data_IF_592400283658
#
_entry.id   IF_592400283658
#
_cell.length_a   1.000
_cell.length_b   1.000
_cell.length_c   1.000
_cell.angle_alpha   90.00
_cell.angle_beta   90.00
_cell.angle_gamma   90.00
#
_symmetry.space_group_name_H-M   'P 1'
#
loop_
_entity.id
_entity.type
_entity.pdbx_description
1 polymer ?
#
# COMPACT_ATOMS: atom_id res chain seq x y z
N UNK A 1 11.22 -14.15 3.44
CA UNK A 1 10.85 -13.43 1.90
C UNK A 1 10.85 -14.24 0.37
N UNK A 2 12.01 -15.43 0.54
CA UNK A 2 11.87 -16.31 -1.00
C UNK A 2 10.12 -16.34 -1.74
N UNK A 3 9.81 -16.95 -0.34
CA UNK A 3 8.17 -17.51 -0.64
C UNK A 3 7.03 -16.46 -0.95
N UNK A 4 7.57 -15.42 -0.76
CA UNK A 4 7.00 -14.15 -1.12
C UNK A 4 7.12 -13.02 -2.09
N UNK A 5 7.83 -14.17 -3.38
CA UNK A 5 8.29 -13.72 -4.79
C UNK A 5 6.66 -13.44 -5.46
N UNK A 6 6.72 -12.25 -6.29
CA UNK A 6 5.71 -11.86 -7.00
C UNK A 6 6.29 -12.14 -8.52
N UNK A 7 7.09 -11.72 -8.28
CA UNK A 7 8.37 -11.32 -9.67
C UNK A 7 9.44 -11.30 -9.51
N UNK A 8 10.17 -11.53 -10.71
CA UNK A 8 11.25 -11.44 -10.81
C UNK A 8 12.24 -11.10 -12.24
N UNK A 9 12.95 -10.28 -12.51
CA UNK A 9 13.72 -10.03 -13.66
C UNK A 9 15.23 -9.75 -13.33
N UNK A 10 15.90 -9.15 -14.30
CA UNK A 10 17.26 -8.77 -14.13
C UNK A 10 16.86 -7.28 -13.24
N UNK A 11 16.52 -6.50 -13.17
CA UNK A 11 16.30 -5.10 -13.18
C UNK A 11 15.41 -4.66 -11.47
N UNK A 12 14.65 -5.63 -11.62
CA UNK A 12 13.40 -5.21 -10.57
C UNK A 12 12.62 -6.66 -9.41
N UNK A 13 12.48 -6.96 -8.57
CA UNK A 13 11.47 -7.59 -7.76
C UNK A 13 10.29 -7.16 -7.51
N UNK A 14 9.23 -7.79 -7.11
CA UNK A 14 8.34 -7.29 -6.41
C UNK A 14 7.45 -8.51 -5.85
N UNK A 15 7.75 -8.19 -4.26
CA UNK A 15 7.39 -9.15 -4.04
C UNK A 15 5.93 -8.72 -2.42
N UNK A 16 5.38 -9.89 -2.15
CA UNK A 16 4.18 -9.66 -1.24
C UNK A 16 4.63 -9.30 0.16
N UNK A 17 4.59 -7.92 0.67
CA UNK A 17 4.83 -7.95 1.90
C UNK A 17 4.28 -8.10 2.68
N UNK A 18 3.95 -9.11 3.89
CA UNK A 18 3.47 -9.13 5.25
C UNK A 18 3.13 -7.98 6.36
N UNK A 19 2.22 -7.95 6.79
CA UNK A 19 1.76 -7.00 7.38
C UNK A 19 2.55 -6.72 8.72
N UNK A 20 2.72 -5.89 9.39
CA UNK A 20 2.70 -5.69 10.90
C UNK A 20 4.61 -5.99 10.63
N UNK A 21 5.17 -6.29 9.29
CA UNK A 21 6.46 -5.70 8.96
C UNK A 21 6.68 -4.21 8.43
N UNK A 22 7.98 -3.30 8.89
CA UNK A 22 8.08 -1.96 8.55
C UNK A 22 9.36 -1.95 7.45
N UNK A 23 8.87 -1.37 6.66
CA UNK A 23 10.06 -1.56 5.67
C UNK A 23 11.48 -1.06 6.21
N UNK A 24 11.72 0.29 6.83
CA UNK A 24 12.60 0.40 7.15
C UNK A 24 12.96 0.00 8.80
N UNK A 25 13.82 0.44 9.26
CA UNK A 25 14.11 0.59 10.63
C UNK A 25 13.60 1.82 11.36
N UNK A 26 12.72 2.11 12.45
CA UNK A 26 11.91 3.37 12.95
C UNK A 26 13.36 3.92 13.97
N UNK A 27 13.22 5.17 14.07
CA UNK A 27 13.81 5.20 15.68
C UNK A 27 14.30 4.46 16.72
N UNK A 28 13.81 3.49 17.21
CA UNK A 28 13.99 2.62 18.47
C UNK A 28 14.20 1.03 17.92
N UNK A 29 14.57 1.31 16.11
CA UNK A 29 15.56 -0.04 15.82
C UNK A 29 14.48 -0.89 15.19
N UNK A 30 14.58 -2.27 15.60
CA UNK A 30 13.57 -3.29 16.00
C UNK A 30 13.67 -4.18 14.01
N UNK A 31 13.06 -5.01 14.10
CA UNK A 31 13.39 -6.07 12.80
C UNK A 31 12.48 -5.46 11.87
N UNK A 32 13.22 -5.26 10.47
CA UNK A 32 12.32 -4.87 9.44
C UNK A 32 12.65 -5.29 7.70
N UNK A 33 12.06 -4.44 6.93
CA UNK A 33 12.33 -5.86 5.36
C UNK A 33 13.75 -5.96 5.19
N UNK A 34 14.31 -4.69 5.16
CA UNK A 34 15.68 -4.26 4.86
C UNK A 34 16.88 -5.33 5.34
N UNK A 35 16.63 -5.77 6.44
CA UNK A 35 17.21 -7.04 6.92
C UNK A 35 16.82 -8.47 6.36
N UNK A 36 15.97 -8.44 5.83
CA UNK A 36 15.56 -9.68 5.28
C UNK A 36 15.97 -9.79 3.32
N UNK A 37 15.90 -8.60 2.83
CA UNK A 37 16.63 -8.20 1.64
C UNK A 37 17.67 -9.12 0.88
N UNK A 38 18.73 -9.68 2.22
CA UNK A 38 19.93 -10.05 1.64
C UNK A 38 19.41 -11.53 0.98
N UNK A 39 18.51 -12.15 1.55
CA UNK A 39 17.98 -13.29 0.86
C UNK A 39 17.18 -13.30 -0.41
N UNK A 40 17.15 -12.39 -1.24
CA UNK A 40 16.88 -11.71 -2.28
C UNK A 40 17.68 -11.15 -3.38
N UNK A 41 18.85 -11.46 -2.83
CA UNK A 41 19.94 -11.59 -4.00
C UNK A 41 20.49 -11.95 -5.48
N UNK A 42 20.12 -13.33 -5.41
CA UNK A 42 19.70 -14.01 -6.70
C UNK A 42 20.80 -14.04 -7.36
N UNK A 43 22.04 -14.11 -6.51
CA UNK A 43 23.45 -14.13 -7.58
C UNK A 43 24.22 -12.64 -7.87
N UNK A 44 23.52 -11.49 -6.99
CA UNK A 44 24.08 -10.30 -6.82
C UNK A 44 24.86 -10.09 -5.88
N UNK A 45 26.44 -9.49 -5.91
CA UNK A 45 26.83 -8.79 -4.94
C UNK A 45 26.16 -8.34 -3.66
N UNK A 46 25.53 -7.55 -4.61
CA UNK A 46 24.24 -6.59 -3.31
C UNK A 46 23.09 -6.72 -2.96
N UNK A 47 21.84 -6.61 -2.10
CA UNK A 47 21.02 -7.10 -1.84
C UNK A 47 20.08 -6.32 -2.88
N UNK A 48 18.84 -6.51 -3.31
CA UNK A 48 17.43 -5.30 -3.80
C UNK A 48 17.52 -4.21 -2.93
N UNK A 49 17.50 -2.78 -3.31
CA UNK A 49 16.74 -1.87 -2.65
C UNK A 49 15.24 -1.42 -3.23
N UNK A 50 14.61 -0.74 -1.65
CA UNK A 50 13.31 -0.44 -2.18
C UNK A 50 13.06 0.58 -2.72
N UNK A 51 12.05 0.45 -3.86
CA UNK A 51 11.90 1.72 -4.92
C UNK A 51 10.62 2.23 -4.51
N UNK A 52 10.02 1.96 -3.36
CA UNK A 52 8.71 2.82 -2.82
C UNK A 52 8.55 2.28 -1.39
N UNK A 53 7.93 3.17 -0.49
CA UNK A 53 7.55 2.00 0.57
C UNK A 53 6.00 1.78 0.69
N UNK A 54 5.41 0.82 1.30
CA UNK A 54 4.27 0.67 2.42
C UNK A 54 4.17 0.79 4.02
N UNK A 55 3.27 1.29 4.26
CA UNK A 55 3.23 1.25 5.80
C UNK A 55 3.76 0.16 6.41
N UNK A 56 3.68 -0.04 7.90
CA UNK A 56 3.80 -0.80 8.64
C UNK A 56 3.18 -1.98 8.18
N UNK A 57 1.77 -1.71 8.43
CA UNK A 57 0.38 -2.73 8.76
C UNK A 57 -0.06 -2.90 7.28
N UNK A 58 -0.08 -2.40 6.40
CA UNK A 58 -0.16 -2.42 4.65
C UNK A 58 0.72 -3.66 4.27
N UNK A 59 -0.09 -4.79 3.76
CA UNK A 59 0.35 -5.68 3.28
C UNK A 59 0.45 -5.54 1.39
N UNK A 60 1.41 -6.40 0.78
CA UNK A 60 1.05 -6.95 -0.63
C UNK A 60 2.16 -6.09 -1.19
N UNK A 61 1.87 -6.22 -2.65
CA UNK A 61 2.97 -5.94 -3.68
C UNK A 61 3.78 -4.62 -3.37
N UNK A 62 5.07 -4.80 -2.93
CA UNK A 62 6.46 -4.00 -2.84
C UNK A 62 7.62 -4.14 -3.87
N UNK A 63 7.79 -2.95 -4.69
CA UNK A 63 9.06 -3.10 -5.35
C UNK A 63 9.96 -2.98 -4.97
N UNK A 64 11.13 -3.49 -5.04
CA UNK A 64 12.59 -3.34 -5.21
C UNK A 64 12.96 -3.39 -6.60
N UNK A 65 14.36 -2.56 -6.59
CA UNK A 65 15.21 -2.53 -7.67
C UNK A 65 16.21 -3.49 -7.32
N UNK A 66 17.07 -4.03 -8.27
CA UNK A 66 17.72 -5.27 -8.62
C UNK A 66 19.60 -4.82 -8.13
N UNK A 67 19.12 -3.81 -8.75
CA UNK A 67 20.83 -3.05 -9.16
C UNK A 67 20.02 -1.36 -9.30
N UNK A 68 21.62 -0.35 -9.06
CA UNK A 68 21.67 0.79 -9.45
C UNK A 68 20.62 1.49 -10.81
N UNK A 69 20.72 0.87 -11.49
CA UNK A 69 20.21 1.19 -13.09
C UNK A 69 18.42 0.53 -12.99
N UNK A 70 18.31 -0.20 -12.09
CA UNK A 70 16.68 -0.70 -12.17
C UNK A 70 16.17 0.18 -11.34
N UNK A 71 16.98 0.62 -10.00
CA UNK A 71 16.20 1.16 -8.86
C UNK A 71 16.30 2.87 -9.25
N UNK A 72 17.26 3.38 -10.43
CA UNK A 72 17.07 4.74 -10.86
C UNK A 72 15.93 4.81 -11.50
N UNK A 73 15.73 3.73 -12.45
CA UNK A 73 14.77 3.93 -13.29
C UNK A 73 13.48 3.81 -12.70
N UNK A 74 13.21 2.67 -11.64
CA UNK A 74 11.82 2.48 -10.25
C UNK A 74 11.72 3.99 -10.37
N UNK A 75 12.47 4.62 -9.67
CA UNK A 75 12.42 6.38 -8.86
C UNK A 75 11.95 7.46 -10.06
N UNK A 76 12.35 6.91 -10.94
CA UNK A 76 11.64 7.80 -11.54
C UNK A 76 10.90 7.33 -12.25
N UNK A 77 10.24 6.54 -12.65
CA UNK A 77 8.74 6.28 -12.53
C UNK A 77 7.29 6.24 -11.50
N UNK A 78 8.43 6.01 -9.91
CA UNK A 78 7.11 6.55 -8.99
C UNK A 78 7.20 8.03 -9.21
N UNK A 79 8.09 8.99 -9.24
CA UNK A 79 8.49 10.27 -9.13
C UNK A 79 7.42 10.83 -10.39
N UNK A 80 7.57 9.89 -11.01
CA UNK A 80 6.23 11.01 -12.41
C UNK A 80 4.78 10.35 -12.66
N UNK A 81 4.67 9.48 -11.39
CA UNK A 81 3.58 9.24 -11.33
C UNK A 81 3.15 7.72 -12.40
N UNK A 82 3.94 7.07 -12.96
CA UNK A 82 3.67 6.42 -13.97
C UNK A 82 3.16 4.91 -13.23
N UNK A 83 3.78 4.47 -12.54
CA UNK A 83 3.23 3.25 -11.82
C UNK A 83 2.16 3.32 -11.07
N UNK A 84 1.28 2.01 -11.82
CA UNK A 84 -0.52 2.16 -11.66
C UNK A 84 -0.13 1.36 -9.99
N UNK A 85 -1.15 1.72 -8.86
CA UNK A 85 -1.18 1.06 -7.66
C UNK A 85 -2.81 0.87 -7.58
N UNK A 86 -3.07 -0.29 -7.49
CA UNK A 86 -4.45 -0.83 -7.19
C UNK A 86 -4.68 -1.50 -5.25
N UNK A 87 -5.16 -0.58 -4.43
CA UNK A 87 -5.43 -1.09 -3.02
C UNK A 87 -6.67 -1.40 -2.76
N UNK A 88 -6.41 -2.55 -2.06
CA UNK A 88 -8.25 -3.16 -1.76
C UNK A 88 -8.67 -2.76 -0.17
N UNK A 89 -9.23 -2.47 0.16
CA UNK A 89 -9.70 -1.66 1.84
C UNK A 89 -11.35 -2.51 1.85
N UNK A 90 -11.02 -2.69 3.47
CA UNK A 90 -12.39 -2.86 3.65
C UNK A 90 -12.79 -1.71 5.02
N UNK A 91 -14.14 -1.20 4.94
CA UNK A 91 -13.99 0.35 5.53
C UNK A 91 -15.50 -0.53 6.75
N UNK A 92 -15.12 0.06 7.67
CA UNK A 92 -16.20 0.21 8.76
C UNK A 92 -17.23 1.90 8.45
N UNK A 93 -18.37 0.88 7.58
CA UNK A 93 -19.47 1.69 6.96
C UNK A 93 -19.31 1.63 5.26
N UNK A 94 -20.04 2.21 4.95
CA UNK A 94 -20.28 2.26 3.46
C UNK A 94 -20.37 3.69 3.06
N UNK A 95 -19.26 3.82 1.93
CA UNK A 95 -19.25 5.44 1.43
C UNK A 95 -20.66 5.39 0.86
N UNK A 96 -21.19 7.14 1.00
CA UNK A 96 -22.63 7.31 0.34
C UNK A 96 -22.52 7.39 -1.28
N UNK A 97 -21.19 7.47 -1.63
CA UNK A 97 -20.94 7.73 -3.17
C UNK A 97 -20.13 6.28 -3.30
N UNK A 98 -20.88 5.30 -4.19
CA UNK A 98 -20.35 4.25 -4.79
C UNK A 98 -18.95 4.44 -5.90
N UNK A 99 -18.58 5.20 -6.17
CA UNK A 99 -17.29 5.75 -6.76
C UNK A 99 -16.57 7.52 -6.61
N UNK A 100 -15.45 7.64 -6.41
CA UNK A 100 -15.17 8.62 -6.37
C UNK A 100 -13.78 9.49 -6.38
N UNK A 101 -13.23 10.65 -6.02
CA UNK A 101 -12.16 11.32 -6.30
C UNK A 101 -12.29 11.72 -5.04
N UNK A 102 -11.06 11.60 -4.26
CA UNK A 102 -10.68 12.31 -2.98
C UNK A 102 -8.99 13.27 -3.14
N UNK A 103 -9.84 14.53 -3.50
CA UNK A 103 -8.32 15.96 -3.55
C UNK A 103 -8.42 16.28 -2.47
N UNK A 104 -7.86 15.52 -1.21
CA UNK A 104 -7.48 16.48 0.08
C UNK A 104 -5.93 16.13 0.36
N UNK A 105 -5.56 17.46 0.58
CA UNK A 105 -3.81 17.83 0.67
C UNK A 105 -4.06 17.68 2.29
N UNK A 106 -2.38 16.13 2.02
CA UNK A 106 -2.16 15.87 3.67
C UNK A 106 -1.19 16.04 4.36
N UNK A 107 -1.07 16.82 5.85
CA UNK A 107 -0.31 16.93 6.60
C UNK A 107 0.15 16.37 7.94
N UNK A 108 1.81 16.46 8.17
CA UNK A 108 2.03 15.60 9.22
C UNK A 108 1.86 16.35 10.11
N UNK A 109 1.17 16.11 11.34
CA UNK A 109 1.20 16.82 13.02
C UNK A 109 1.76 15.72 13.80
N UNK A 110 2.19 16.69 14.28
CA UNK A 110 3.13 15.75 15.92
C UNK A 110 2.61 16.68 17.12
N UNK A 111 2.50 15.73 18.10
CA UNK A 111 1.76 15.94 19.45
C UNK A 111 2.45 15.25 20.61
N UNK A 112 1.95 15.70 21.70
CA UNK A 112 2.62 15.02 22.48
C UNK A 112 2.50 13.46 23.10
N UNK A 113 1.59 12.68 22.43
CA UNK A 113 0.70 11.73 22.09
C UNK A 113 1.51 11.03 20.85
N UNK A 114 2.52 11.49 19.81
CA UNK A 114 3.00 10.94 18.74
C UNK A 114 3.13 12.16 17.30
N UNK A 115 2.56 11.53 16.38
CA UNK A 115 2.65 11.98 15.02
C UNK A 115 1.13 11.13 14.44
N UNK A 116 0.51 11.86 13.12
CA UNK A 116 -0.31 11.47 12.47
C UNK A 116 -0.27 12.37 11.46
N UNK A 117 -0.98 11.73 10.25
CA UNK A 117 -1.46 12.71 8.97
C UNK A 117 -2.88 13.06 9.21
N UNK A 118 -2.93 14.33 8.81
CA UNK A 118 -4.33 15.26 9.39
C UNK A 118 -4.81 15.32 7.22
N UNK A 119 -6.03 15.69 6.99
CA UNK A 119 -6.31 16.61 5.71
C UNK A 119 -6.23 18.04 6.25
N UNK A 120 -5.41 18.71 5.48
CA UNK A 120 -4.88 20.08 6.08
C UNK A 120 -4.90 20.83 4.52
N UNK A 121 -5.83 22.05 4.20
CA UNK A 121 -4.92 22.96 2.78
C UNK A 121 -3.68 22.94 2.28
N UNK A 122 -3.15 23.15 4.09
CA UNK A 122 -1.74 23.88 3.53
C UNK A 122 -0.81 22.53 3.75
N UNK A 123 -1.77 21.50 3.57
CA UNK A 123 -0.91 19.81 3.13
C UNK A 123 -0.01 19.90 1.73
N UNK A 124 0.55 18.60 1.27
CA UNK A 124 1.03 18.49 0.10
C UNK A 124 -0.12 17.66 -0.68
N UNK A 125 -0.33 18.09 -1.79
CA UNK A 125 -0.99 17.41 -2.45
C UNK A 125 -1.06 15.75 -2.66
N UNK A 126 -2.41 15.62 -2.10
CA UNK A 126 -2.81 14.18 -2.28
C UNK A 126 -4.08 13.21 -2.60
N UNK A 127 -4.47 12.69 -3.78
CA UNK A 127 -5.71 12.54 -4.57
C UNK A 127 -5.55 10.61 -4.37
N UNK A 128 -6.86 10.25 -4.21
CA UNK A 128 -6.93 8.54 -4.29
C UNK A 128 -8.47 9.00 -4.98
N UNK A 129 -8.42 8.08 -6.51
CA UNK A 129 -9.98 7.11 -6.84
C UNK A 129 -10.04 6.16 -6.06
N UNK A 130 -11.43 6.26 -5.61
CA UNK A 130 -11.91 4.92 -5.05
C UNK A 130 -13.53 4.19 -5.69
N UNK A 131 -13.52 2.88 -5.80
CA UNK A 131 -15.12 2.64 -6.01
C UNK A 131 -15.54 1.48 -4.84
N UNK A 132 -16.66 1.23 -4.94
CA UNK A 132 -16.78 0.09 -3.94
C UNK A 132 -17.60 -1.05 -5.01
N UNK A 133 -16.46 -2.70 -4.42
CA UNK A 133 -16.99 -3.32 -4.87
C UNK A 133 -18.02 -4.32 -4.78
N UNK A 134 -18.21 -3.95 -3.19
CA UNK A 134 -19.15 -4.77 -2.92
C UNK A 134 -19.28 -4.13 -1.11
N UNK A 135 -20.50 -4.78 -0.79
CA UNK A 135 -21.15 -4.38 0.09
C UNK A 135 -21.79 -5.83 1.56
N UNK A 136 -21.58 -5.60 2.71
CA UNK A 136 -22.04 -6.70 3.16
C UNK A 136 -22.04 -6.32 4.51
N UNK A 137 -22.91 -6.42 5.95
CA UNK A 137 -22.93 -6.28 7.17
C UNK A 137 -22.27 -5.11 7.28
N UNK A 138 -22.91 -3.92 6.94
CA UNK A 138 -22.52 -2.31 7.30
C UNK A 138 -20.96 -2.30 6.94
N UNK A 139 -20.20 -3.03 6.65
CA UNK A 139 -18.85 -2.50 5.77
C UNK A 139 -19.09 -2.73 4.14
N UNK A 140 -17.62 -1.68 3.88
CA UNK A 140 -17.26 -1.97 2.39
C UNK A 140 -16.51 -2.58 1.62
N UNK A 141 -16.32 -3.26 0.62
CA UNK A 141 -14.72 -3.69 0.10
C UNK A 141 -14.66 -2.00 -1.26
N UNK A 142 -13.42 -1.71 -1.02
CA UNK A 142 -13.54 -0.64 -1.76
C UNK A 142 -11.90 -0.72 -2.59
N UNK A 143 -12.25 -0.26 -3.62
CA UNK A 143 -10.94 -0.27 -4.52
C UNK A 143 -10.85 0.76 -4.47
N UNK A 144 -8.95 1.21 -4.13
CA UNK A 144 -8.23 2.68 -4.29
C UNK A 144 -7.03 2.47 -5.22
N UNK A 145 -6.92 3.33 -5.77
CA UNK A 145 -6.24 3.83 -7.00
C UNK A 145 -5.26 5.02 -6.81
N UNK A 146 -4.36 5.35 -5.57
CA UNK A 146 -3.95 6.61 -5.19
C UNK A 146 -2.84 7.18 -6.68
N UNK A 147 -3.40 8.08 -7.18
CA UNK A 147 -2.46 9.13 -7.94
C UNK A 147 -0.98 9.61 -7.66
N UNK A 148 -1.33 9.81 -6.35
CA UNK A 148 0.11 10.44 -5.16
C UNK A 148 0.11 9.04 -4.51
N UNK A 149 1.63 9.68 -3.20
CA UNK A 149 1.92 8.29 -2.86
C UNK A 149 2.40 8.62 -1.34
N UNK A 150 1.69 9.82 -0.66
CA UNK A 150 1.64 10.43 0.99
C UNK A 150 0.90 9.11 2.23
N UNK A 151 2.38 9.08 3.17
CA UNK A 151 2.24 8.27 4.31
C UNK A 151 0.91 8.63 4.51
N UNK A 152 0.35 7.23 4.81
CA UNK A 152 -1.45 7.18 5.08
C UNK A 152 -1.84 7.47 4.63
N UNK A 153 -2.00 7.88 3.46
CA UNK A 153 -2.98 8.83 2.46
C UNK A 153 -3.91 8.19 2.45
N UNK A 154 -4.34 6.90 1.50
CA UNK A 154 -5.77 6.17 1.96
C UNK A 154 -6.27 6.05 3.02
N UNK A 155 -5.53 5.92 3.61
CA UNK A 155 -5.92 5.47 5.32
C UNK A 155 -7.11 6.65 5.89
N UNK A 156 -6.19 7.76 5.43
CA UNK A 156 -7.28 9.33 6.17
C UNK A 156 -7.68 9.53 5.07
N UNK A 157 -7.86 10.00 3.66
CA UNK A 157 -8.70 9.72 3.13
C UNK A 157 -10.12 8.94 2.70
N UNK A 158 -10.18 7.88 2.92
CA UNK A 158 -11.37 7.25 3.62
C UNK A 158 -12.08 7.66 4.92
N UNK A 159 -11.06 7.73 6.25
CA UNK A 159 -11.76 7.94 7.32
C UNK A 159 -12.31 9.38 7.08
N UNK A 160 -12.04 10.42 6.21
CA UNK A 160 -12.92 11.97 6.05
C UNK A 160 -13.88 11.89 5.01
N UNK A 161 -13.97 10.61 4.56
CA UNK A 161 -15.65 10.12 4.26
C UNK A 161 -16.10 9.55 5.39
N UNK A 162 -16.04 9.45 6.32
CA UNK A 162 -16.63 8.91 7.42
C UNK A 162 -16.39 7.68 7.78
N UNK A 163 -16.07 7.04 6.70
CA UNK A 163 -15.50 5.41 6.55
C UNK A 163 -14.09 4.77 6.63
N UNK A 164 -13.56 5.17 7.92
CA UNK A 164 -12.49 4.12 8.43
C UNK A 164 -12.19 3.23 7.83
N UNK A 165 -11.07 2.49 7.93
CA UNK A 165 -10.41 1.37 6.83
C UNK A 165 -10.37 0.52 8.85
N UNK A 166 -10.94 -0.54 8.62
CA UNK A 166 -11.23 -1.80 9.83
C UNK A 166 -9.63 -2.02 10.10
N UNK A 167 -9.25 -1.93 11.59
CA UNK A 167 -8.59 -2.32 12.04
C UNK A 167 -7.38 -1.27 12.31
N UNK A 168 -7.78 0.04 11.49
CA UNK A 168 -7.20 0.84 11.66
C UNK A 168 -7.01 2.01 13.29
N UNK A 169 -6.51 1.83 13.71
CA UNK A 169 -6.00 2.36 15.15
C UNK A 169 -5.23 3.80 15.35
N UNK A 170 -5.49 4.39 14.06
CA UNK A 170 -4.62 5.89 14.06
C UNK A 170 -6.35 6.71 14.03
N UNK A 171 -7.01 6.26 12.68
CA UNK A 171 -8.21 6.93 11.88
C UNK A 171 -9.16 6.06 12.48
N UNK A 172 -9.45 5.19 12.34
CA UNK A 172 -10.90 4.33 13.04
C UNK A 172 -10.92 4.02 14.28
N UNK A 173 -12.19 3.43 14.81
CA UNK A 173 -12.35 2.65 15.84
C UNK A 173 -11.11 2.36 16.40
N UNK A 174 -10.98 1.84 17.90
CA UNK A 174 -10.42 0.90 18.90
C UNK A 174 -10.30 -0.10 18.41
N UNK A 175 -9.49 -0.98 17.95
CA UNK A 175 -10.10 -2.58 18.23
C UNK A 175 -8.74 -3.32 17.90
N UNK A 176 -8.63 -4.88 18.25
CA UNK A 176 -7.54 -5.48 17.79
C UNK A 176 -7.47 -6.27 16.56
N UNK A 177 -8.35 -6.07 15.56
CA UNK A 177 -8.03 -6.53 14.42
C UNK A 177 -6.80 -5.93 13.22
N UNK A 178 -6.48 -6.46 13.06
CA UNK A 178 -5.02 -6.43 11.81
C UNK A 178 -5.69 -4.96 10.51
N UNK A 179 -4.78 -3.99 10.45
CA UNK A 179 -5.59 -3.59 9.22
C UNK A 179 -6.03 -3.75 8.35
N UNK A 180 -7.35 -3.57 7.22
CA UNK A 180 -7.58 -4.07 6.54
C UNK A 180 -7.02 -3.44 5.29
N UNK A 181 -6.10 -3.50 4.53
CA UNK A 181 -5.37 -2.62 3.60
C UNK A 181 -4.45 -3.77 3.03
N UNK A 182 -4.75 -3.96 1.73
CA UNK A 182 -3.84 -4.65 1.01
C UNK A 182 -3.59 -3.87 -0.47
N UNK A 183 -2.19 -3.53 -0.41
CA UNK A 183 -1.60 -2.98 -1.83
C UNK A 183 -1.78 -4.47 -2.75
N UNK A 184 -2.85 -4.41 -3.40
CA UNK A 184 -3.30 -5.50 -4.14
C UNK A 184 -2.68 -5.91 -5.52
N UNK A 185 -2.46 -5.07 -6.53
CA UNK A 185 -2.35 -5.01 -7.24
C UNK A 185 -1.00 -3.94 -7.58
N UNK A 186 0.00 -3.97 -8.20
CA UNK A 186 1.06 -3.14 -9.21
C UNK A 186 1.30 -3.31 -10.90
N UNK A 187 1.14 -1.75 -11.70
CA UNK A 187 1.37 -2.37 -13.01
C UNK A 187 2.44 -0.79 -13.19
N UNK A 188 3.72 -1.63 -13.58
CA UNK A 188 5.23 -1.22 -13.65
C UNK A 188 5.66 -1.01 -15.72
N UNK A 189 5.37 0.14 -15.66
CA UNK A 189 6.09 0.29 -17.09
C UNK A 189 7.66 0.10 -17.43
N UNK A 190 8.10 -0.49 -15.89
CA UNK A 190 9.88 -0.03 -16.54
C UNK A 190 10.73 -0.52 -18.25
N UNK A 191 9.99 -1.38 -18.63
CA UNK A 191 10.82 -1.30 -20.33
C UNK A 191 10.14 -0.46 -21.46
N UNK A 192 10.64 0.53 -22.14
CA UNK A 192 9.86 1.40 -22.95
C UNK A 192 9.27 0.28 -24.43
N UNK A 193 9.82 -0.57 -24.22
CA UNK A 193 9.36 -1.29 -25.91
C UNK A 193 8.56 -2.50 -25.41
N UNK A 194 8.30 -2.86 -24.04
CA UNK A 194 7.97 -4.05 -23.94
C UNK A 194 6.37 -3.92 -22.53
N UNK A 195 5.27 -4.74 -23.05
CA UNK A 195 3.93 -4.32 -21.92
C UNK A 195 4.94 -3.94 -20.64
N UNK A 196 3.71 -3.36 -19.76
CA UNK A 196 3.89 -2.99 -18.28
C UNK A 196 3.95 -4.19 -17.31
N UNK A 197 4.18 -4.57 -16.78
CA UNK A 197 4.58 -5.65 -15.62
C UNK A 197 3.42 -5.82 -14.85
N UNK A 198 2.82 -6.42 -14.70
CA UNK A 198 1.80 -6.34 -13.63
C UNK A 198 2.05 -7.95 -12.48
N UNK A 199 1.81 -7.41 -11.25
CA UNK A 199 1.90 -8.57 -9.52
C UNK A 199 0.80 -8.06 -9.29
N UNK A 200 0.11 -8.71 -8.87
CA UNK A 200 -0.80 -9.27 -7.86
C UNK A 200 -0.48 -9.56 -6.38
N UNK A 201 -0.70 -9.43 -5.33
CA UNK A 201 -0.91 -10.19 -4.04
C UNK A 201 -1.73 -10.69 -3.54
N UNK A 202 -2.12 -11.87 -3.14
CA UNK A 202 -2.64 -13.05 -2.78
C UNK A 202 -3.42 -12.07 -1.43
N UNK A 203 -4.87 -11.95 -1.22
CA UNK A 203 -5.91 -11.93 -0.43
C UNK A 203 -5.08 -12.53 1.30
N UNK A 204 -4.94 -11.34 2.20
CA UNK A 204 -4.10 -11.75 3.10
C UNK A 204 -5.63 -12.98 4.19
N UNK A 205 -4.97 -14.07 5.28
CA UNK A 205 -5.89 -14.54 5.95
C UNK A 205 -7.32 -13.50 6.68
N UNK A 206 -6.39 -12.55 7.02
CA UNK A 206 -7.42 -11.97 8.23
C UNK A 206 -8.63 -10.73 7.40
N UNK A 207 -8.29 -10.87 5.89
CA UNK A 207 -9.27 -9.88 5.53
C UNK A 207 -10.25 -10.59 4.07
N UNK A 208 -10.03 -12.01 4.28
CA UNK A 208 -10.95 -12.97 3.49
C UNK A 208 -12.68 -12.99 4.22
N UNK A 209 -12.69 -13.28 5.29
CA UNK A 209 -13.73 -13.28 5.89
C UNK A 209 -14.65 -11.89 5.40
N UNK A 210 -14.34 -10.92 5.75
CA UNK A 210 -14.92 -9.61 5.38
C UNK A 210 -14.99 -9.20 4.09
N UNK A 211 -14.16 -9.89 2.86
CA UNK A 211 -14.31 -9.74 2.05
C UNK A 211 -15.61 -10.79 0.98
N UNK A 212 -15.33 -11.65 1.50
CA UNK A 212 -16.62 -12.87 1.34
C UNK A 212 -17.86 -12.39 1.77
N UNK A 213 -18.15 -11.71 2.46
CA UNK A 213 -19.59 -10.71 3.76
C UNK A 213 -19.66 -10.02 2.51
N UNK A 214 -18.76 -9.02 2.16
CA UNK A 214 -19.38 -8.10 0.54
C UNK A 214 -19.00 -8.98 -0.54
N UNK A 215 -19.26 -9.78 -0.83
CA UNK A 215 -19.15 -11.01 -2.43
C UNK A 215 -18.26 -11.02 -3.17
N UNK A 216 -17.03 -10.92 -2.50
CA UNK A 216 -16.39 -11.77 -2.99
C UNK A 216 -15.60 -12.78 -3.23
N UNK A 217 -15.04 -13.51 -4.23
CA UNK A 217 -15.48 -15.15 -3.98
C UNK A 217 -13.37 -15.56 -4.63
N UNK A 218 -12.56 -16.17 -4.47
CA UNK A 218 -11.56 -16.64 -4.17
C UNK A 218 -11.46 -17.22 -5.31
#
# INVERSE_FOLDING_TARGET
MLKRLLYRDALMLIIDKPASLPVHAGPGGGPNLEQELDALRFGLPNPPALAHRLDRDTSGCLVLGRQRKGLSRLGKLFQNGLIEKTYWAITAGIPEAPAGVIDLPLRKVTNRAGWKMVADPAGQKAITEYRVLGTGDGIAWIECKPRTGRTHQIRVHLASLGTPILGDRHYGAKGEQPLHLLARAITVPLYPKKPAITAEAPVPAHMRAALESCGWRP
#
